data_IF_474931459860
#
_entry.id   IF_474931459860
#
_cell.length_a   1.000
_cell.length_b   1.000
_cell.length_c   1.000
_cell.angle_alpha   90.00
_cell.angle_beta   90.00
_cell.angle_gamma   90.00
#
_symmetry.space_group_name_H-M   'P 1'
#
loop_
_entity.id
_entity.type
_entity.pdbx_description
1 polymer ?
#
# COMPACT_ATOMS: atom_id res chain seq x y z
N UNK A 1 -0.67 -25.13 5.73
CA UNK A 1 -2.00 -25.88 4.29
C UNK A 1 -0.97 -26.39 3.32
N UNK A 2 -0.97 -25.01 2.77
CA UNK A 2 0.14 -25.35 1.25
C UNK A 2 1.67 -25.75 1.73
N UNK A 3 2.09 -25.85 3.07
CA UNK A 3 3.71 -26.34 3.20
C UNK A 3 3.84 -27.54 3.93
N UNK A 4 2.32 -27.93 4.54
CA UNK A 4 2.47 -29.59 4.54
C UNK A 4 2.10 -30.13 3.54
N UNK A 5 1.43 -30.05 2.87
CA UNK A 5 1.35 -30.72 1.02
C UNK A 5 2.25 -30.55 0.98
N UNK A 6 3.26 -29.72 0.62
CA UNK A 6 4.57 -29.70 0.31
C UNK A 6 5.66 -30.87 0.63
N UNK A 7 5.66 -30.61 1.55
CA UNK A 7 6.50 -31.91 2.26
C UNK A 7 5.84 -33.09 2.29
N UNK A 8 4.70 -33.56 2.55
CA UNK A 8 3.51 -34.78 2.56
C UNK A 8 3.03 -35.49 1.53
N UNK A 9 3.54 -34.87 0.49
CA UNK A 9 3.30 -34.95 -1.23
C UNK A 9 3.79 -34.73 -1.75
N UNK A 10 5.05 -35.09 -1.82
CA UNK A 10 6.23 -34.44 -2.35
C UNK A 10 5.91 -34.93 -4.38
N UNK A 11 6.10 -34.27 -5.49
CA UNK A 11 6.10 -34.63 -6.47
C UNK A 11 4.53 -34.19 -7.18
N UNK A 12 3.58 -33.35 -6.45
CA UNK A 12 2.27 -33.26 -6.68
C UNK A 12 2.45 -31.90 -7.41
N UNK A 13 0.47 -31.89 -8.35
CA UNK A 13 0.02 -30.78 -8.15
C UNK A 13 -0.96 -30.50 -7.99
N UNK A 14 -0.58 -29.20 -7.04
CA UNK A 14 -1.80 -28.55 -6.27
C UNK A 14 -2.23 -27.43 -6.90
N UNK A 15 -4.11 -27.97 -7.20
CA UNK A 15 -4.93 -26.39 -7.84
C UNK A 15 -5.84 -25.68 -6.52
N UNK A 16 -5.63 -24.52 -6.47
CA UNK A 16 -6.17 -24.04 -5.46
C UNK A 16 -6.84 -22.45 -5.71
N UNK A 17 -7.79 -22.23 -5.18
CA UNK A 17 -8.71 -20.70 -5.19
C UNK A 17 -8.02 -20.44 -3.61
N UNK A 18 -7.24 -19.08 -3.99
CA UNK A 18 -6.94 -18.71 -2.54
C UNK A 18 -6.53 -16.80 -2.98
N UNK A 19 -6.60 -16.47 -1.22
CA UNK A 19 -6.16 -14.98 -1.48
C UNK A 19 -4.70 -14.62 -1.76
N UNK A 20 -4.54 -13.39 -2.28
CA UNK A 20 -3.43 -13.50 -2.99
C UNK A 20 -1.65 -13.09 -2.15
N UNK A 21 -2.75 -13.30 -0.67
CA UNK A 21 -1.44 -12.45 0.71
C UNK A 21 -0.15 -13.42 0.67
N UNK A 22 -0.55 -14.91 0.12
CA UNK A 22 0.76 -15.55 0.36
C UNK A 22 2.36 -15.39 -0.80
N UNK A 23 1.09 -14.39 -1.79
CA UNK A 23 2.26 -14.28 -2.56
C UNK A 23 2.77 -12.68 -2.89
N UNK A 24 2.17 -12.16 -2.20
CA UNK A 24 2.46 -10.49 -1.81
C UNK A 24 2.63 -10.06 -1.06
N UNK A 25 2.35 -10.27 0.42
CA UNK A 25 2.11 -10.08 1.49
C UNK A 25 3.68 -10.29 2.58
N UNK A 26 4.25 -9.28 2.75
CA UNK A 26 5.40 -9.25 3.51
C UNK A 26 5.24 -10.14 4.80
N UNK A 27 4.20 -9.93 4.85
CA UNK A 27 4.16 -11.43 6.48
C UNK A 27 4.00 -12.85 6.08
N UNK A 28 4.14 -13.35 4.42
CA UNK A 28 4.76 -14.55 4.36
C UNK A 28 5.83 -14.86 3.83
N UNK A 29 6.90 -14.00 3.83
CA UNK A 29 8.25 -13.95 3.37
C UNK A 29 8.77 -15.44 3.81
N UNK A 30 8.46 -15.35 4.96
CA UNK A 30 9.16 -17.42 5.09
C UNK A 30 8.51 -18.22 4.90
N UNK A 31 7.19 -17.82 4.89
CA UNK A 31 6.85 -19.01 3.32
C UNK A 31 6.95 -19.17 2.58
N UNK A 32 7.55 -18.26 1.86
CA UNK A 32 8.08 -18.04 0.34
C UNK A 32 9.71 -19.02 0.36
N UNK A 33 10.22 -18.55 1.05
CA UNK A 33 11.50 -19.42 1.04
C UNK A 33 11.06 -20.83 1.36
N UNK A 34 10.59 -21.48 1.97
CA UNK A 34 10.38 -22.29 2.17
C UNK A 34 9.48 -23.33 0.94
N UNK A 35 8.10 -22.32 0.04
CA UNK A 35 7.50 -23.42 -0.53
C UNK A 35 8.11 -22.96 -2.17
N UNK A 36 9.13 -24.00 -2.55
CA UNK A 36 9.29 -23.08 -3.84
C UNK A 36 8.86 -24.37 -4.69
N UNK A 37 7.61 -24.44 -4.93
CA UNK A 37 6.65 -24.79 -6.19
C UNK A 37 6.94 -24.17 -7.19
N UNK A 38 7.22 -24.83 -8.52
CA UNK A 38 6.59 -23.81 -9.32
C UNK A 38 4.97 -23.45 -9.59
N UNK A 39 5.18 -21.92 -9.80
CA UNK A 39 3.76 -21.52 -10.36
C UNK A 39 3.72 -21.79 -11.60
N UNK A 40 2.60 -22.79 -12.09
CA UNK A 40 2.55 -23.03 -13.72
C UNK A 40 1.24 -22.32 -14.24
N UNK A 41 0.40 -22.15 -13.44
CA UNK A 41 -1.03 -21.33 -14.26
C UNK A 41 -1.08 -20.48 -12.76
N UNK A 42 -2.18 -19.00 -13.30
CA UNK A 42 -2.52 -18.64 -12.62
C UNK A 42 -3.67 -17.48 -13.12
N UNK A 43 -4.85 -16.92 -12.57
CA UNK A 43 -5.56 -15.93 -13.21
C UNK A 43 -5.97 -15.82 -11.31
N UNK A 44 -6.71 -14.39 -11.68
CA UNK A 44 -7.75 -13.75 -11.13
C UNK A 44 -8.99 -13.19 -11.20
N UNK A 45 -9.60 -13.37 -10.41
CA UNK A 45 -11.28 -13.09 -10.74
C UNK A 45 -11.42 -12.59 -9.23
N UNK A 46 -12.51 -11.42 -9.09
CA UNK A 46 -13.23 -11.12 -7.95
C UNK A 46 -13.73 -12.20 -7.08
N UNK A 47 -13.90 -11.87 -5.46
CA UNK A 47 -14.32 -12.82 -4.19
C UNK A 47 -15.72 -12.69 -4.22
N UNK A 48 -16.56 -11.93 -5.66
CA UNK A 48 -17.97 -12.18 -5.61
C UNK A 48 -18.31 -12.64 -7.05
N UNK A 49 -17.57 -13.63 -7.39
CA UNK A 49 -18.06 -14.72 -8.05
C UNK A 49 -17.72 -15.97 -7.35
N UNK A 50 -17.79 -15.72 -6.02
CA UNK A 50 -18.02 -17.03 -4.97
C UNK A 50 -18.97 -16.84 -4.46
N UNK A 51 -20.30 -18.07 -4.19
CA UNK A 51 -20.73 -18.15 -3.44
C UNK A 51 -20.86 -17.74 -1.69
N UNK A 52 -21.69 -16.55 -1.30
CA UNK A 52 -21.19 -15.81 0.35
C UNK A 52 -19.86 -15.29 0.34
N UNK A 53 -19.48 -14.87 -0.32
CA UNK A 53 -17.91 -14.23 -0.21
C UNK A 53 -18.30 -12.66 -0.20
N UNK A 54 -17.95 -12.32 0.71
CA UNK A 54 -18.69 -10.38 1.04
C UNK A 54 -16.89 -10.16 0.80
N UNK A 55 -16.86 -8.94 -0.18
CA UNK A 55 -15.78 -7.96 0.15
C UNK A 55 -15.47 -7.93 -1.25
N UNK A 56 -15.04 -7.06 -1.73
CA UNK A 56 -14.43 -6.29 -3.27
C UNK A 56 -12.67 -6.44 -3.16
N UNK A 57 -12.41 -7.74 -2.84
CA UNK A 57 -10.66 -8.16 -3.44
C UNK A 57 -10.36 -9.39 -4.04
N UNK A 58 -9.46 -9.10 -4.47
CA UNK A 58 -8.82 -10.52 -5.74
C UNK A 58 -9.08 -12.07 -5.26
N UNK A 59 -9.57 -12.70 -5.88
CA UNK A 59 -9.33 -14.25 -5.62
C UNK A 59 -7.95 -15.06 -6.88
N UNK A 60 -6.80 -15.48 -6.44
CA UNK A 60 -6.19 -16.12 -7.34
C UNK A 60 -6.59 -17.86 -7.17
N UNK A 61 -6.79 -18.43 -8.68
CA UNK A 61 -7.04 -20.00 -8.87
C UNK A 61 -4.88 -19.99 -9.13
N UNK A 62 -5.09 -21.06 -8.68
CA UNK A 62 -2.98 -21.12 -8.99
C UNK A 62 -2.79 -22.71 -8.84
N UNK A 63 -2.08 -22.98 -9.91
CA UNK A 63 -1.71 -24.33 -10.45
C UNK A 63 -0.05 -24.46 -9.98
N UNK A 64 0.16 -24.94 -8.86
CA UNK A 64 1.12 -25.28 -8.44
C UNK A 64 2.06 -26.82 -8.45
N UNK A 65 3.22 -26.89 -8.89
CA UNK A 65 4.17 -27.99 -9.64
C UNK A 65 4.90 -28.22 -8.56
N UNK A 66 4.94 -29.23 -7.31
CA UNK A 66 5.97 -29.52 -5.90
C UNK A 66 7.41 -30.33 -6.93
N UNK A 67 6.97 -30.75 -7.57
CA UNK A 67 8.19 -31.57 -8.74
C UNK A 67 9.02 -30.83 -9.08
N UNK A 68 8.64 -29.73 -9.42
CA UNK A 68 9.85 -28.59 -9.75
C UNK A 68 9.98 -27.72 -8.96
N UNK A 69 11.03 -27.25 -9.12
CA UNK A 69 11.61 -26.09 -7.44
C UNK A 69 12.12 -25.07 -8.19
N UNK A 70 10.87 -23.76 -7.59
CA UNK A 70 11.42 -22.71 -8.40
C UNK A 70 10.90 -21.30 -7.21
N UNK A 71 11.70 -20.56 -6.87
CA UNK A 71 11.09 -19.54 -6.10
C UNK A 71 10.70 -18.68 -6.78
N UNK A 72 9.60 -18.18 -6.45
CA UNK A 72 8.21 -17.51 -6.66
C UNK A 72 8.93 -15.68 -6.42
N UNK A 73 9.17 -15.27 -7.45
CA UNK A 73 9.75 -14.17 -7.68
C UNK A 73 8.05 -13.01 -8.56
N UNK A 74 7.72 -13.57 -9.32
CA UNK A 74 7.04 -12.49 -10.48
C UNK A 74 6.11 -13.54 -11.61
N UNK A 75 5.04 -13.41 -11.72
CA UNK A 75 4.15 -13.76 -12.58
C UNK A 75 3.25 -12.77 -13.63
N UNK A 76 2.59 -13.40 -14.74
CA UNK A 76 1.64 -12.94 -14.86
C UNK A 76 -0.01 -13.39 -14.59
N UNK A 77 -0.62 -12.73 -14.30
CA UNK A 77 -2.08 -13.03 -14.25
C UNK A 77 -2.95 -13.02 -15.01
N UNK A 78 -3.73 -13.77 -15.66
CA UNK A 78 -4.79 -13.54 -16.09
C UNK A 78 -5.89 -13.01 -15.36
N UNK A 79 -6.85 -11.31 -16.09
CA UNK A 79 -8.01 -11.17 -14.70
C UNK A 79 -9.10 -11.61 -15.61
N UNK A 80 -9.96 -12.42 -14.64
CA UNK A 80 -11.65 -12.06 -15.49
C UNK A 80 -12.14 -10.98 -14.26
N UNK A 81 -13.54 -11.26 -14.81
CA UNK A 81 -14.89 -10.34 -14.43
C UNK A 81 -15.43 -11.47 -14.00
N UNK A 82 -16.82 -10.88 -13.17
CA UNK A 82 -17.72 -12.02 -12.65
C UNK A 82 -18.34 -12.42 -14.02
N UNK A 83 -18.21 -12.05 -15.01
CA UNK A 83 -19.31 -12.60 -15.99
C UNK A 83 -18.12 -13.69 -17.12
N UNK A 84 -16.98 -13.78 -16.30
CA UNK A 84 -15.65 -14.64 -16.66
C UNK A 84 -15.36 -13.97 -18.45
N UNK A 85 -15.15 -12.99 -18.31
CA UNK A 85 -14.53 -12.42 -19.44
C UNK A 85 -13.53 -12.09 -19.20
N UNK A 86 -12.21 -12.23 -19.93
CA UNK A 86 -10.64 -11.71 -19.82
C UNK A 86 -10.78 -10.45 -20.14
N UNK A 87 -10.26 -9.59 -19.03
CA UNK A 87 -10.13 -7.79 -19.20
C UNK A 87 -9.35 -7.74 -18.70
N UNK A 88 -8.36 -8.35 -18.73
CA UNK A 88 -6.72 -8.20 -18.74
C UNK A 88 -5.68 -8.81 -17.87
N UNK A 89 -4.43 -8.40 -17.69
CA UNK A 89 -3.24 -9.34 -16.79
C UNK A 89 -2.74 -8.16 -16.32
N UNK A 90 -1.88 -8.82 -15.45
CA UNK A 90 -1.67 -8.32 -13.80
C UNK A 90 -0.34 -8.76 -13.73
N UNK A 91 1.17 -8.20 -13.23
CA UNK A 91 1.76 -8.30 -12.61
C UNK A 91 2.04 -8.57 -11.63
N UNK A 92 2.15 -10.04 -10.68
CA UNK A 92 1.92 -10.35 -9.31
C UNK A 92 3.56 -10.26 -8.80
N UNK A 93 4.27 -9.68 -8.34
CA UNK A 93 5.36 -9.92 -7.58
C UNK A 93 5.15 -10.52 -5.86
N UNK A 94 6.63 -11.09 -5.40
CA UNK A 94 6.67 -11.10 -4.30
C UNK A 94 7.66 -10.48 -3.95
N UNK A 95 7.02 -9.72 -2.70
CA UNK A 95 7.52 -8.21 -1.90
C UNK A 95 8.87 -8.60 -0.64
N UNK A 96 9.84 -8.62 -1.00
CA UNK A 96 10.91 -8.91 0.20
C UNK A 96 9.86 -7.31 1.27
N UNK A 97 10.12 -7.67 2.78
CA UNK A 97 9.73 -6.49 4.04
C UNK A 97 10.31 -5.52 3.50
N UNK A 98 11.77 -5.49 3.58
CA UNK A 98 12.75 -4.97 2.98
C UNK A 98 12.74 -3.62 2.58
N UNK A 99 12.00 -3.66 1.13
CA UNK A 99 10.90 -2.74 0.06
C UNK A 99 9.75 -2.30 0.27
N UNK A 100 8.63 -2.48 1.67
CA UNK A 100 7.97 -1.76 1.89
C UNK A 100 8.13 -0.41 2.30
N UNK A 101 7.18 0.36 1.87
CA UNK A 101 7.16 1.82 1.84
C UNK A 101 7.22 2.09 3.38
N UNK A 102 6.64 1.24 4.33
CA UNK A 102 6.92 1.66 5.93
C UNK A 102 8.17 1.66 6.41
N UNK A 103 9.19 0.85 6.32
CA UNK A 103 10.58 0.45 6.37
C UNK A 103 11.25 1.52 5.86
N UNK A 104 11.18 1.74 4.55
CA UNK A 104 11.35 3.34 4.43
C UNK A 104 11.30 4.34 5.57
N UNK A 105 9.97 4.51 5.33
CA UNK A 105 9.24 5.94 6.37
C UNK A 105 10.13 5.46 7.76
N UNK A 106 10.56 4.37 8.42
CA UNK A 106 11.41 4.34 9.67
C UNK A 106 12.97 5.09 9.70
N UNK A 107 13.22 4.84 8.49
CA UNK A 107 14.67 5.93 8.28
C UNK A 107 14.43 7.63 8.64
N UNK A 108 13.65 7.74 8.84
CA UNK A 108 12.75 9.54 8.70
C UNK A 108 12.08 9.54 10.15
N UNK A 109 12.18 8.76 11.03
CA UNK A 109 11.56 8.74 12.37
C UNK A 109 12.41 9.85 13.50
N UNK A 110 11.88 10.90 13.28
CA UNK A 110 12.49 11.85 14.61
C UNK A 110 11.53 11.95 15.83
N UNK A 111 12.40 11.53 16.84
CA UNK A 111 11.25 11.97 17.95
C UNK A 111 12.05 12.95 19.01
N UNK A 112 13.26 13.60 18.70
CA UNK A 112 14.19 14.36 19.59
C UNK A 112 13.83 16.11 19.18
N UNK A 113 12.96 16.01 18.15
CA UNK A 113 12.97 17.57 17.58
C UNK A 113 11.75 18.12 18.04
N UNK A 114 11.46 19.02 18.04
CA UNK A 114 9.94 19.86 18.32
C UNK A 114 8.83 19.25 17.37
N UNK A 115 7.48 18.73 17.96
CA UNK A 115 6.64 17.81 16.84
C UNK A 115 5.48 19.40 16.40
N UNK A 116 5.50 18.88 15.19
CA UNK A 116 4.75 19.66 14.39
C UNK A 116 2.92 19.01 14.47
N UNK A 117 3.23 17.89 14.46
CA UNK A 117 2.18 16.72 14.14
C UNK A 117 2.45 15.46 14.04
N UNK A 118 1.11 14.66 13.49
CA UNK A 118 1.66 12.93 13.30
C UNK A 118 1.00 12.97 12.35
N UNK A 119 1.58 11.90 11.54
CA UNK A 119 1.17 10.96 10.75
C UNK A 119 0.91 9.41 11.22
N UNK A 120 -0.90 9.58 10.84
CA UNK A 120 -1.29 8.03 11.22
C UNK A 120 -1.08 7.38 9.98
N UNK A 121 -0.40 5.97 10.33
CA UNK A 121 -0.17 4.90 9.84
C UNK A 121 -0.92 3.61 9.30
N UNK A 122 -1.41 2.79 8.83
CA UNK A 122 -2.21 1.52 8.73
C UNK A 122 -1.86 1.02 7.54
N UNK A 123 -1.60 -0.43 8.16
CA UNK A 123 -1.18 -1.30 6.66
C UNK A 123 0.08 -0.98 5.59
N UNK A 124 -0.08 -1.66 4.31
CA UNK A 124 1.11 -1.09 3.43
C UNK A 124 0.45 -1.35 2.36
N UNK A 125 -1.42 -1.80 1.94
CA UNK A 125 -1.56 -2.15 0.78
C UNK A 125 -2.37 -0.97 0.33
N UNK A 126 -3.44 -1.27 -0.48
CA UNK A 126 -4.22 -0.26 -1.22
C UNK A 126 -5.53 -0.11 -0.12
N UNK A 127 -5.86 -1.42 0.02
CA UNK A 127 -6.88 -0.80 1.15
C UNK A 127 -6.98 -0.32 2.79
N UNK A 128 -5.84 -0.43 2.71
CA UNK A 128 -5.62 0.35 3.89
C UNK A 128 -5.16 2.26 3.55
N UNK A 129 -5.73 2.64 2.67
CA UNK A 129 -4.99 4.13 1.99
C UNK A 129 -5.88 4.72 2.60
N UNK A 130 -7.04 5.05 3.11
CA UNK A 130 -7.91 5.49 3.70
C UNK A 130 -7.86 6.23 5.15
N UNK A 131 -7.10 5.04 5.59
CA UNK A 131 -6.54 5.37 7.06
C UNK A 131 -5.38 5.87 7.26
N UNK A 132 -4.79 6.20 6.38
CA UNK A 132 -3.63 7.16 6.65
C UNK A 132 -3.58 8.61 6.24
N UNK A 133 -3.29 9.46 7.39
CA UNK A 133 -3.91 11.43 7.44
C UNK A 133 -2.99 11.52 8.70
N UNK A 134 -2.69 13.27 8.17
CA UNK A 134 -2.10 14.09 9.27
C UNK A 134 -3.19 14.66 9.99
N UNK A 135 -2.56 14.31 11.35
CA UNK A 135 -3.30 14.85 12.26
C UNK A 135 -2.86 15.48 13.75
N UNK A 136 -3.12 16.09 14.48
CA UNK A 136 -2.66 16.69 15.99
C UNK A 136 -3.43 16.09 16.62
N UNK A 137 -3.99 15.47 17.13
CA UNK A 137 -4.98 14.62 17.99
C UNK A 137 -4.81 13.42 17.55
N UNK A 138 -4.12 12.47 17.51
CA UNK A 138 -4.42 10.81 17.16
C UNK A 138 -5.01 10.25 19.15
N UNK A 139 -5.43 9.34 18.33
CA UNK A 139 -6.38 8.31 19.40
C UNK A 139 -5.57 7.69 20.24
N UNK A 140 -5.91 7.38 21.33
CA UNK A 140 -5.09 6.43 21.91
C UNK A 140 -4.74 5.04 21.45
N UNK A 141 -5.54 4.79 21.17
CA UNK A 141 -5.19 3.69 20.46
C UNK A 141 -4.74 3.17 19.04
N UNK A 142 -4.62 4.29 18.46
CA UNK A 142 -3.52 4.47 17.29
C UNK A 142 -2.23 4.30 17.73
N UNK A 143 -2.17 5.18 18.91
CA UNK A 143 -0.44 5.34 20.28
C UNK A 143 -0.23 3.92 20.55
N UNK A 144 -1.20 3.28 21.08
CA UNK A 144 -1.37 2.21 22.14
C UNK A 144 -0.61 0.78 20.71
N UNK A 145 -1.16 0.85 19.39
CA UNK A 145 -0.72 0.18 18.30
C UNK A 145 0.53 0.45 17.37
N UNK A 146 0.92 1.56 17.77
CA UNK A 146 2.05 1.94 17.07
C UNK A 146 1.47 2.71 15.67
N UNK A 147 0.55 3.14 15.25
CA UNK A 147 -0.05 3.80 14.03
C UNK A 147 0.25 4.83 14.16
N UNK A 148 1.29 5.69 14.87
CA UNK A 148 1.73 7.07 14.20
C UNK A 148 3.09 7.15 14.26
N UNK A 149 3.31 8.10 13.72
CA UNK A 149 5.07 8.61 13.52
C UNK A 149 4.64 10.69 13.88
N UNK A 150 5.45 10.81 14.22
CA UNK A 150 5.53 12.16 14.94
C UNK A 150 6.36 12.95 13.77
N UNK A 151 5.79 14.45 13.15
CA UNK A 151 6.13 15.01 11.89
C UNK A 151 6.90 16.36 12.88
N UNK A 152 7.69 16.45 12.00
CA UNK A 152 8.82 17.38 12.86
C UNK A 152 9.65 18.21 11.10
N UNK A 153 10.33 19.11 11.63
CA UNK A 153 11.27 19.97 10.36
C UNK A 153 11.64 18.82 9.40
N UNK A 154 12.61 18.45 10.56
CA UNK A 154 13.75 17.27 9.87
C UNK A 154 12.99 16.37 8.51
N UNK A 155 11.41 15.91 9.06
CA UNK A 155 11.25 14.82 8.86
C UNK A 155 9.65 15.35 7.71
N UNK A 156 9.66 16.23 8.03
CA UNK A 156 8.22 16.31 7.04
C UNK A 156 8.08 16.24 5.42
N UNK A 157 9.23 16.35 4.71
CA UNK A 157 9.17 15.96 3.15
C UNK A 157 8.55 14.53 3.42
N UNK A 158 9.66 13.74 3.73
CA UNK A 158 9.26 12.03 3.41
C UNK A 158 8.15 12.10 4.40
N UNK A 159 7.38 12.31 4.96
CA UNK A 159 5.69 11.99 5.97
C UNK A 159 4.97 12.83 4.76
N UNK A 160 4.74 13.43 4.08
CA UNK A 160 4.45 14.27 2.91
C UNK A 160 4.54 13.18 1.57
N UNK A 161 5.61 12.57 1.03
CA UNK A 161 5.64 11.74 0.09
C UNK A 161 5.26 10.94 0.56
N UNK A 162 5.28 9.76 1.59
CA UNK A 162 4.15 8.64 2.01
C UNK A 162 2.57 8.91 2.17
N UNK A 163 2.62 10.16 2.72
CA UNK A 163 1.03 11.04 2.72
C UNK A 163 0.46 10.41 1.22
N UNK A 164 1.15 11.43 0.28
CA UNK A 164 0.48 11.35 -0.93
C UNK A 164 0.55 10.26 -1.66
N UNK A 165 1.42 9.73 -1.85
CA UNK A 165 2.03 8.27 -2.38
C UNK A 165 0.71 7.11 -1.54
N UNK A 166 0.25 7.02 -0.97
CA UNK A 166 -0.64 6.69 -0.28
C UNK A 166 -1.85 6.54 -0.46
N UNK A 167 -2.32 7.70 -1.43
CA UNK A 167 -3.26 7.95 -1.65
C UNK A 167 -3.41 8.52 -3.20
N UNK A 168 -2.33 8.65 -3.82
CA UNK A 168 -2.41 8.67 -5.51
C UNK A 168 -3.36 8.07 -6.13
N UNK A 169 -3.55 6.24 -5.61
CA UNK A 169 -4.41 5.71 -6.40
C UNK A 169 -5.44 4.96 -5.49
N UNK A 170 -6.57 4.61 -5.91
CA UNK A 170 -7.90 4.38 -5.51
C UNK A 170 -8.00 2.40 -5.58
N UNK A 171 -8.12 2.51 -4.25
CA UNK A 171 -8.15 0.94 -4.25
C UNK A 171 -9.27 0.25 -5.27
N UNK A 172 -9.20 -0.75 -5.77
CA UNK A 172 -10.16 -1.30 -6.62
C UNK A 172 -10.05 -3.10 -6.41
N UNK A 173 -11.11 -3.58 -6.49
CA UNK A 173 -10.91 -5.23 -5.97
C UNK A 173 -9.77 -6.15 -6.71
N UNK A 174 -9.22 -5.05 -7.73
CA UNK A 174 -7.92 -6.27 -8.47
C UNK A 174 -6.79 -5.89 -7.76
N UNK A 175 -6.65 -4.43 -6.93
CA UNK A 175 -5.37 -3.92 -6.55
C UNK A 175 -5.26 -3.39 -5.06
N UNK A 176 -6.76 -3.50 -4.44
CA UNK A 176 -7.05 -3.73 -2.77
C UNK A 176 -5.47 -4.03 -2.22
N UNK A 177 -5.07 -5.68 -2.80
CA UNK A 177 -4.07 -6.30 -1.56
C UNK A 177 -2.51 -5.31 -2.38
N UNK A 178 -1.98 -5.03 -3.30
CA UNK A 178 -1.11 -4.65 -3.45
C UNK A 178 -0.47 -3.60 -2.60
N UNK A 179 1.04 -3.62 -2.44
CA UNK A 179 1.77 -3.15 -1.57
C UNK A 179 2.27 -2.01 -2.35
N UNK A 180 2.43 -0.65 -1.20
CA UNK A 180 3.42 0.04 -1.75
C UNK A 180 4.61 0.04 -1.34
N UNK A 181 5.40 0.50 -2.27
CA UNK A 181 7.13 0.21 -1.61
C UNK A 181 7.70 1.09 -1.67
N UNK A 182 9.23 1.19 -1.07
CA UNK A 182 9.71 2.57 -0.69
C UNK A 182 9.85 3.43 -2.57
N UNK A 183 9.72 4.69 -2.53
CA UNK A 183 9.90 5.39 -3.77
C UNK A 183 11.45 5.56 -4.12
N UNK A 184 11.42 5.26 -5.63
CA UNK A 184 13.07 5.21 -6.15
C UNK A 184 14.23 6.07 -5.99
N UNK A 185 15.32 5.53 -5.90
CA UNK A 185 16.58 6.74 -6.08
C UNK A 185 16.46 7.30 -6.98
N UNK A 186 16.65 8.60 -6.32
CA UNK A 186 16.90 9.93 -6.92
C UNK A 186 15.57 11.11 -6.37
N UNK A 187 14.32 10.40 -5.70
CA UNK A 187 13.37 11.02 -5.01
C UNK A 187 13.80 12.52 -4.00
N UNK A 188 15.25 12.01 -3.57
CA UNK A 188 15.86 13.27 -2.70
C UNK A 188 16.28 14.36 -3.67
N UNK A 189 16.52 14.46 -5.07
CA UNK A 189 16.81 15.49 -5.33
C UNK A 189 15.77 15.78 -6.34
N UNK A 190 14.55 15.31 -6.60
CA UNK A 190 13.61 15.72 -7.38
C UNK A 190 12.41 16.90 -6.84
N UNK A 191 12.67 17.83 -6.67
CA UNK A 191 12.18 18.62 -6.40
C UNK A 191 10.63 18.89 -6.78
N UNK A 192 10.06 18.82 -7.71
CA UNK A 192 9.15 18.55 -8.84
C UNK A 192 8.42 17.66 -7.50
N UNK A 193 8.94 16.83 -7.54
CA UNK A 193 8.18 15.31 -7.03
C UNK A 193 7.55 15.98 -5.31
N UNK A 194 8.83 16.48 -4.66
CA UNK A 194 8.61 16.87 -3.20
C UNK A 194 7.53 17.81 -3.10
N UNK A 195 7.56 18.67 -4.12
CA UNK A 195 7.04 20.00 -3.75
C UNK A 195 5.21 19.38 -4.50
N UNK A 196 4.80 18.80 -5.37
CA UNK A 196 4.03 18.01 -5.44
C UNK A 196 3.13 17.10 -4.74
N UNK A 197 4.36 16.46 -3.55
CA UNK A 197 3.99 15.88 -2.43
C UNK A 197 3.78 16.70 -1.33
N UNK A 198 4.27 18.21 -0.99
CA UNK A 198 3.79 19.34 -0.20
C UNK A 198 2.72 19.55 -0.43
N UNK A 199 2.54 19.99 -1.69
CA UNK A 199 1.41 20.67 -1.97
C UNK A 199 -0.30 19.81 -1.65
N UNK A 200 -0.14 18.47 -2.33
CA UNK A 200 -1.29 17.28 -1.48
C UNK A 200 -1.02 17.84 -0.31
N UNK A 201 -0.40 17.51 0.26
CA UNK A 201 -0.30 17.39 2.17
C UNK A 201 -0.87 18.31 2.80
N UNK A 202 -0.86 19.42 1.93
CA UNK A 202 -1.57 20.93 2.64
C UNK A 202 -2.97 20.69 2.13
N UNK A 203 -3.23 20.18 0.90
CA UNK A 203 -4.63 21.17 0.67
C UNK A 203 -5.58 19.88 0.23
N UNK A 204 -5.00 18.31 0.47
CA UNK A 204 -5.75 17.05 0.51
C UNK A 204 -6.87 17.53 2.09
N UNK A 205 -8.07 16.90 1.66
CA UNK A 205 -9.07 16.16 2.74
C UNK A 205 -7.81 15.27 3.71
N UNK A 206 -6.98 14.64 3.22
CA UNK A 206 -6.27 14.08 4.32
C UNK A 206 -5.38 14.75 5.26
N UNK A 207 -5.75 16.08 5.39
CA UNK A 207 -4.57 16.55 6.19
C UNK A 207 -5.86 17.40 7.40
N UNK A 208 -5.68 16.55 8.95
CA UNK A 208 -6.85 17.09 9.82
C UNK A 208 -6.28 17.67 10.58
N UNK A 209 -5.33 18.62 10.53
CA UNK A 209 -4.16 19.12 11.66
C UNK A 209 -5.28 20.58 11.85
N UNK A 210 -5.89 20.28 13.22
CA UNK A 210 -6.41 21.84 13.88
C UNK A 210 -5.54 23.06 13.83
N UNK A 211 -5.84 24.44 13.83
CA UNK A 211 -5.24 24.91 13.16
C UNK A 211 -5.24 25.66 15.10
N UNK A 212 -4.02 26.64 15.33
CA UNK A 212 -4.37 27.18 16.73
C UNK A 212 -5.80 27.87 17.28
N UNK A 213 -6.73 28.20 16.20
CA UNK A 213 -7.82 28.52 16.59
C UNK A 213 -8.95 27.12 16.68
N UNK A 214 -8.25 26.06 16.48
CA UNK A 214 -9.09 24.51 16.76
C UNK A 214 -10.23 24.47 15.65
N UNK A 215 -9.81 25.36 14.61
CA UNK A 215 -11.00 25.43 13.10
C UNK A 215 -10.16 23.75 12.96
N UNK A 216 -10.62 22.78 12.60
CA UNK A 216 -10.64 21.74 11.59
C UNK A 216 -10.16 22.09 9.76
N UNK A 217 -9.59 22.63 9.52
CA UNK A 217 -9.37 22.20 8.09
C UNK A 217 -9.55 20.89 7.36
N UNK A 218 -10.87 20.14 7.34
CA UNK A 218 -10.79 18.79 6.64
C UNK A 218 -11.05 19.31 5.25
N UNK A 219 -11.59 20.87 4.62
CA UNK A 219 -11.52 20.97 3.04
C UNK A 219 -10.18 21.43 2.62
N UNK A 220 -9.62 21.24 1.52
CA UNK A 220 -8.52 22.07 1.18
C UNK A 220 -8.24 23.33 1.34
N UNK A 221 -7.34 23.91 1.40
CA UNK A 221 -7.40 25.26 1.53
C UNK A 221 -7.57 25.95 -0.40
N UNK A 222 -8.44 27.10 -0.91
CA UNK A 222 -7.88 27.69 -1.85
C UNK A 222 -7.00 28.31 -1.50
N UNK A 223 -6.76 28.91 -3.30
CA UNK A 223 -5.33 29.70 -3.09
C UNK A 223 -5.66 31.54 -2.32
N UNK A 224 -7.06 31.64 -2.43
CA UNK A 224 -7.70 32.98 -2.18
C UNK A 224 -7.36 32.59 -0.35
N UNK A 225 -7.86 31.64 0.48
CA UNK A 225 -8.09 31.41 1.30
C UNK A 225 -6.53 31.41 2.16
N UNK A 226 -5.13 31.19 1.25
CA UNK A 226 -3.66 31.18 1.80
C UNK A 226 -3.26 32.51 1.29
N UNK A 227 -4.16 33.25 0.29
CA UNK A 227 -3.73 34.30 0.00
C UNK A 227 -2.44 34.53 -1.04
N UNK A 228 -2.75 33.14 -1.78
CA UNK A 228 -1.30 32.92 -2.66
C UNK A 228 -1.77 34.14 -3.76
N UNK A 229 -0.24 34.58 -4.19
CA UNK A 229 -0.37 35.69 -5.76
C UNK A 229 -0.85 34.96 -6.81
N UNK A 230 -0.10 33.35 -6.92
CA UNK A 230 -0.57 32.69 -7.87
C UNK A 230 -1.35 31.40 -7.95
N UNK A 231 -1.86 30.79 -9.32
CA UNK A 231 -3.09 29.90 -8.93
C UNK A 231 -1.51 28.93 -8.76
N UNK A 232 -2.08 27.43 -7.79
CA UNK A 232 -1.48 26.36 -7.78
C UNK A 232 -0.99 25.44 -9.20
N UNK A 233 0.12 25.33 -9.30
CA UNK A 233 0.32 24.44 -10.28
C UNK A 233 0.76 22.90 -9.96
N UNK A 234 -0.06 21.98 -9.90
CA UNK A 234 0.98 20.60 -9.69
C UNK A 234 0.44 19.59 -10.45
N UNK A 235 1.04 19.46 -11.08
CA UNK A 235 0.88 18.00 -12.31
C UNK A 235 0.15 16.39 -10.95
N UNK A 236 0.42 16.60 -10.29
CA UNK A 236 -0.46 15.77 -8.92
C UNK A 236 -1.43 16.09 -8.52
N UNK A 237 -2.27 17.30 -9.09
CA UNK A 237 -3.36 17.98 -8.56
C UNK A 237 -4.57 18.15 -9.78
N UNK A 238 -4.01 17.97 -10.98
CA UNK A 238 -4.65 17.83 -12.35
C UNK A 238 -4.94 16.52 -12.32
#
# INVERSE_FOLDING_TARGET
>A
FLVRIYFEIPESKLAIFSKLKHLQSSNFSDFRKIYNSKLESFYICPAKSFDNVKGNFPIGFQIWDSAQREIFECTIADIYDEKKNLIGFKNIYSYDSNKSIIQWLRNYYDKNSERISYLRMIGTDFQNSQGVFFTNQPSLNDIKKSLTSTITKNNVIPMCIYLTVRHCFSATWINDRDQFLFPNEGWETDLVFQNDCLTYALFSGQNKITSINEINHWIPFTEQEVNAQSKFESSFMT
#
